data_IF_353653507737
#
_entry.id   IF_353653507737
#
_cell.length_a   1.000
_cell.length_b   1.000
_cell.length_c   1.000
_cell.angle_alpha   90.00
_cell.angle_beta   90.00
_cell.angle_gamma   90.00
#
_symmetry.space_group_name_H-M   'P 1'
#
loop_
_entity.id
_entity.type
_entity.pdbx_description
1 polymer ?
#
# COMPACT_ATOMS: atom_id res chain seq x y z
N UNK A 1 -42.09 -24.34 -17.85
CA UNK A 1 -41.73 -23.31 -16.98
C UNK A 1 -40.47 -23.49 -16.61
N UNK A 2 -39.84 -22.58 -17.26
CA UNK A 2 -38.23 -22.33 -17.08
C UNK A 2 -37.82 -21.89 -15.14
N UNK A 3 -37.48 -22.94 -14.89
CA UNK A 3 -37.34 -22.65 -13.60
C UNK A 3 -35.89 -22.25 -13.34
N UNK A 4 -35.34 -21.07 -12.63
CA UNK A 4 -33.73 -20.86 -12.76
C UNK A 4 -33.38 -21.99 -11.01
N UNK A 5 -32.70 -22.47 -11.45
CA UNK A 5 -31.77 -23.40 -10.30
C UNK A 5 -30.55 -22.50 -10.01
N UNK A 6 -30.72 -21.88 -8.50
CA UNK A 6 -29.27 -21.93 -8.21
C UNK A 6 -27.72 -22.58 -8.51
N UNK A 7 -26.99 -21.99 -8.80
CA UNK A 7 -25.68 -22.58 -9.59
C UNK A 7 -24.54 -22.20 -8.77
N UNK A 8 -23.51 -22.51 -8.54
CA UNK A 8 -22.40 -21.98 -8.72
C UNK A 8 -21.03 -22.03 -9.90
N UNK A 9 -20.25 -21.23 -10.29
CA UNK A 9 -19.20 -20.93 -11.10
C UNK A 9 -18.04 -20.23 -10.62
N UNK A 10 -17.08 -19.69 -11.71
CA UNK A 10 -15.69 -19.41 -11.33
C UNK A 10 -15.97 -17.46 -10.81
N UNK A 11 -17.40 -17.33 -11.46
CA UNK A 11 -17.71 -15.59 -10.81
C UNK A 11 -18.77 -15.75 -9.74
N UNK A 12 -18.98 -16.92 -9.02
CA UNK A 12 -19.74 -16.77 -7.38
C UNK A 12 -20.77 -17.67 -7.68
N UNK A 13 -21.83 -17.22 -6.89
CA UNK A 13 -22.86 -18.17 -6.06
C UNK A 13 -24.45 -16.88 -6.84
N UNK A 14 -24.94 -17.78 -7.70
CA UNK A 14 -25.53 -17.39 -8.72
C UNK A 14 -27.31 -17.53 -8.03
N UNK A 15 -28.09 -16.70 -7.10
CA UNK A 15 -29.45 -16.97 -7.02
C UNK A 15 -30.42 -16.20 -7.65
N UNK A 16 -31.60 -17.01 -7.80
CA UNK A 16 -32.74 -16.64 -8.59
C UNK A 16 -33.22 -14.99 -7.02
N UNK A 17 -33.38 -14.08 -8.26
CA UNK A 17 -34.14 -12.73 -7.16
C UNK A 17 -35.04 -13.38 -7.03
N UNK A 18 -35.93 -12.03 -5.79
CA UNK A 18 -37.20 -12.14 -5.65
C UNK A 18 -38.29 -11.72 -6.87
N UNK A 19 -38.04 -11.21 -7.55
CA UNK A 19 -38.79 -11.32 -8.91
C UNK A 19 -38.77 -12.54 -9.60
N UNK A 20 -37.67 -13.88 -9.54
CA UNK A 20 -37.72 -14.70 -10.25
C UNK A 20 -38.44 -15.66 -9.72
N UNK A 21 -38.35 -15.90 -8.35
CA UNK A 21 -39.67 -16.58 -7.77
C UNK A 21 -40.64 -16.54 -8.18
N UNK A 22 -41.51 -15.00 -7.53
CA UNK A 22 -42.48 -14.94 -7.57
C UNK A 22 -43.20 -14.99 -8.77
N UNK A 23 -42.30 -14.67 -10.14
CA UNK A 23 -42.96 -15.14 -10.75
C UNK A 23 -43.32 -17.01 -11.17
N UNK A 24 -42.09 -17.64 -11.04
CA UNK A 24 -42.33 -18.45 -10.61
C UNK A 24 -43.36 -19.60 -10.03
N UNK A 25 -43.59 -18.69 -8.69
CA UNK A 25 -44.43 -18.95 -7.45
C UNK A 25 -46.19 -18.73 -8.39
N UNK A 26 -46.18 -17.61 -8.96
CA UNK A 26 -47.38 -17.25 -10.02
C UNK A 26 -47.78 -17.86 -10.93
N UNK A 27 -46.69 -18.68 -11.73
CA UNK A 27 -46.46 -19.85 -12.70
C UNK A 27 -47.39 -20.65 -12.41
N UNK A 28 -46.46 -21.18 -10.99
CA UNK A 28 -47.10 -22.53 -10.32
C UNK A 28 -48.38 -22.44 -9.95
N UNK A 29 -48.97 -21.44 -9.50
CA UNK A 29 -50.44 -21.18 -8.62
C UNK A 29 -51.50 -21.49 -10.45
N UNK A 30 -51.23 -20.83 -11.28
CA UNK A 30 -52.04 -20.75 -12.05
C UNK A 30 -51.98 -21.93 -13.12
N UNK A 31 -51.09 -22.99 -12.89
CA UNK A 31 -50.87 -24.02 -13.46
C UNK A 31 -51.99 -25.20 -12.47
N UNK A 32 -51.48 -24.43 -11.41
CA UNK A 32 -53.00 -26.10 -10.57
C UNK A 32 -54.18 -25.30 -10.21
N UNK A 33 -54.35 -24.23 -10.57
CA UNK A 33 -56.00 -23.41 -10.07
C UNK A 33 -56.42 -23.04 -11.53
N UNK A 34 -55.83 -22.80 -12.54
CA UNK A 34 -56.63 -22.69 -14.09
C UNK A 34 -55.58 -21.32 -14.08
N UNK A 35 -56.20 -21.07 -15.54
CA UNK A 35 -55.16 -20.36 -15.98
C UNK A 35 -55.98 -18.27 -16.44
N UNK A 36 -57.19 -18.60 -15.50
CA UNK A 36 -58.59 -17.42 -15.09
C UNK A 36 -58.19 -16.80 -14.00
N UNK A 37 -56.72 -17.39 -13.23
CA UNK A 37 -56.68 -16.78 -11.74
C UNK A 37 -56.00 -15.32 -12.08
N UNK A 38 -57.08 -14.50 -11.67
CA UNK A 38 -56.51 -13.56 -11.75
C UNK A 38 -55.53 -12.82 -10.27
N UNK A 39 -54.37 -12.32 -10.35
CA UNK A 39 -53.22 -12.32 -9.65
C UNK A 39 -52.72 -10.76 -9.80
N UNK A 40 -53.22 -10.34 -9.12
CA UNK A 40 -52.61 -8.56 -9.36
C UNK A 40 -52.49 -8.63 -7.65
N UNK A 41 -51.38 -7.41 -7.52
CA UNK A 41 -51.26 -7.13 -6.11
C UNK A 41 -52.12 -7.10 -5.21
N UNK A 42 -53.36 -6.41 -5.37
CA UNK A 42 -54.25 -6.63 -4.59
C UNK A 42 -55.21 -8.01 -4.50
N UNK A 43 -55.21 -8.88 -4.79
CA UNK A 43 -55.30 -10.03 -4.32
C UNK A 43 -54.67 -10.91 -3.01
N UNK A 44 -55.61 -11.25 -2.20
CA UNK A 44 -54.69 -11.70 -0.93
C UNK A 44 -53.13 -13.21 -1.70
N UNK A 45 -53.96 -13.57 -2.39
CA UNK A 45 -53.08 -14.80 -2.99
C UNK A 45 -51.91 -14.32 -2.96
N UNK A 46 -52.06 -13.17 -4.44
CA UNK A 46 -50.67 -12.85 -4.51
C UNK A 46 -50.00 -12.12 -3.95
N UNK A 47 -50.49 -11.33 -2.44
CA UNK A 47 -49.88 -11.15 -1.39
C UNK A 47 -49.30 -11.98 -0.75
N UNK A 48 -50.02 -13.55 -0.36
CA UNK A 48 -49.60 -14.52 0.35
C UNK A 48 -48.31 -15.08 -0.81
N UNK A 49 -48.48 -15.21 -2.02
CA UNK A 49 -47.04 -15.30 -3.19
C UNK A 49 -45.76 -14.53 -2.41
N UNK A 50 -45.73 -13.32 -2.69
CA UNK A 50 -45.27 -12.64 -2.71
C UNK A 50 -44.85 -12.44 -1.49
N UNK A 51 -44.99 -12.31 0.16
CA UNK A 51 -44.41 -13.12 1.41
C UNK A 51 -43.36 -14.43 1.40
N UNK A 52 -44.17 -15.29 0.55
CA UNK A 52 -43.51 -16.61 0.24
C UNK A 52 -41.96 -16.16 -0.69
N UNK A 53 -42.12 -15.45 -1.66
CA UNK A 53 -41.05 -15.14 -2.41
C UNK A 53 -39.93 -14.31 -1.65
N UNK A 54 -40.39 -13.64 -0.45
CA UNK A 54 -39.64 -12.50 0.03
C UNK A 54 -38.65 -13.44 0.93
N UNK A 55 -39.33 -14.76 1.58
CA UNK A 55 -38.94 -15.78 2.34
C UNK A 55 -38.07 -16.17 2.33
N UNK A 56 -38.00 -16.81 0.71
CA UNK A 56 -37.16 -17.53 0.00
C UNK A 56 -35.69 -16.84 -0.39
N UNK A 57 -35.91 -15.53 -0.84
CA UNK A 57 -35.17 -14.34 -1.08
C UNK A 57 -34.40 -14.12 0.32
N UNK A 58 -34.87 -13.76 1.13
CA UNK A 58 -34.11 -13.40 2.54
C UNK A 58 -33.12 -14.46 3.11
N UNK A 59 -33.58 -15.79 2.68
CA UNK A 59 -32.72 -17.22 3.19
C UNK A 59 -31.95 -17.53 2.24
N UNK A 60 -32.39 -16.72 0.97
CA UNK A 60 -30.79 -17.05 0.08
C UNK A 60 -29.92 -16.06 0.03
N UNK A 61 -30.08 -14.60 0.70
CA UNK A 61 -29.15 -13.86 0.83
C UNK A 61 -28.27 -14.25 1.78
N UNK A 62 -29.11 -14.95 3.08
CA UNK A 62 -28.01 -15.96 4.21
C UNK A 62 -27.09 -16.89 3.39
N UNK A 63 -27.59 -18.05 2.52
CA UNK A 63 -26.88 -18.59 2.04
C UNK A 63 -25.45 -18.00 1.12
N UNK A 64 -25.81 -16.87 0.19
CA UNK A 64 -24.88 -16.17 -0.28
C UNK A 64 -23.61 -15.86 0.51
N UNK A 65 -24.27 -14.88 1.71
CA UNK A 65 -23.16 -14.41 2.81
C UNK A 65 -22.44 -15.44 3.11
N UNK A 66 -23.54 -16.33 3.91
CA UNK A 66 -22.38 -17.68 4.63
C UNK A 66 -21.22 -18.42 3.66
N UNK A 67 -22.03 -18.42 2.20
CA UNK A 67 -20.72 -18.76 1.11
C UNK A 67 -19.44 -17.94 1.15
N UNK A 68 -19.94 -16.32 0.73
CA UNK A 68 -18.89 -15.48 1.18
C UNK A 68 -17.70 -15.46 1.93
N UNK A 69 -18.61 -16.02 3.33
CA UNK A 69 -18.20 -15.69 4.68
C UNK A 69 -17.06 -16.28 4.43
N UNK A 70 -16.52 -17.79 4.10
CA UNK A 70 -15.13 -18.37 3.84
C UNK A 70 -14.53 -18.05 2.83
N UNK A 71 -15.05 -16.60 2.29
CA UNK A 71 -13.63 -15.64 1.63
C UNK A 71 -12.80 -14.77 2.46
N UNK A 72 -11.83 -14.56 2.84
CA UNK A 72 -11.34 -13.00 3.07
C UNK A 72 -11.86 -12.27 2.46
N UNK A 73 -11.41 -12.35 1.13
CA UNK A 73 -11.64 -11.29 -0.07
C UNK A 73 -13.52 -11.05 0.07
N UNK A 74 -14.30 -11.28 0.10
CA UNK A 74 -15.64 -11.28 -0.10
C UNK A 74 -16.39 -11.03 1.08
N UNK A 75 -15.81 -11.45 2.33
CA UNK A 75 -15.94 -11.62 3.65
C UNK A 75 -16.31 -10.40 4.24
N UNK A 76 -17.79 -9.97 5.16
CA UNK A 76 -18.15 -9.00 5.54
C UNK A 76 -18.22 -9.15 6.83
N UNK A 77 -18.01 -7.95 7.71
CA UNK A 77 -18.65 -7.50 9.18
C UNK A 77 -18.37 -8.69 10.34
N UNK A 78 -18.78 -9.85 11.22
CA UNK A 78 -18.29 -10.34 11.52
C UNK A 78 -18.11 -12.16 10.73
N UNK A 79 -18.17 -12.18 9.53
CA UNK A 79 -17.78 -12.79 8.50
C UNK A 79 -16.50 -12.88 8.42
N UNK A 80 -16.11 -11.74 8.18
CA UNK A 80 -14.79 -10.89 8.10
C UNK A 80 -13.91 -11.39 9.31
N UNK A 81 -14.33 -11.06 10.69
CA UNK A 81 -14.41 -10.67 12.24
C UNK A 81 -13.53 -12.42 12.23
N UNK A 82 -14.13 -13.42 12.19
CA UNK A 82 -13.58 -14.61 12.28
C UNK A 82 -12.70 -15.28 11.50
N UNK A 83 -12.85 -14.85 10.37
CA UNK A 83 -11.63 -15.28 9.43
C UNK A 83 -9.96 -14.07 9.33
N UNK A 84 -9.79 -13.73 10.18
CA UNK A 84 -8.71 -12.25 10.67
C UNK A 84 -7.77 -13.21 11.66
N UNK A 85 -8.12 -13.79 12.99
CA UNK A 85 -7.57 -14.23 13.35
C UNK A 85 -6.12 -15.66 12.36
N UNK A 86 -6.89 -16.44 11.15
CA UNK A 86 -6.15 -17.25 10.37
C UNK A 86 -4.93 -16.22 9.93
N UNK A 87 -5.09 -15.22 9.70
CA UNK A 87 -3.77 -14.28 9.18
C UNK A 87 -2.63 -13.89 10.29
N UNK A 88 -3.50 -13.84 11.56
CA UNK A 88 -2.94 -13.33 12.61
C UNK A 88 -2.99 -11.65 13.16
N UNK A 89 -4.24 -11.31 12.68
CA UNK A 89 -4.91 -10.00 12.72
C UNK A 89 -6.12 -10.10 13.35
N UNK A 90 -6.54 -9.16 14.37
CA UNK A 90 -7.62 -8.64 15.18
C UNK A 90 -8.26 -7.80 14.24
N UNK A 91 -9.34 -7.19 14.31
CA UNK A 91 -9.56 -6.07 14.03
C UNK A 91 -9.38 -4.61 15.24
N UNK A 92 -9.37 -3.75 14.11
CA UNK A 92 -9.18 -2.22 14.78
C UNK A 92 -9.98 -1.62 15.35
N UNK A 93 -10.16 -0.71 16.54
CA UNK A 93 -11.18 -0.32 16.49
C UNK A 93 -11.26 0.68 15.39
N UNK A 94 -13.20 0.81 14.70
CA UNK A 94 -13.24 1.91 13.74
C UNK A 94 -13.00 1.23 12.70
N UNK A 95 -12.03 -0.03 12.48
CA UNK A 95 -11.81 -0.50 11.19
C UNK A 95 -12.75 -0.82 10.24
N UNK A 96 -12.79 -0.50 8.56
CA UNK A 96 -13.99 -0.78 8.06
C UNK A 96 -13.34 -2.27 7.38
N UNK A 97 -14.41 -3.00 6.53
CA UNK A 97 -13.76 -4.00 6.36
C UNK A 97 -12.96 -4.43 4.98
N UNK A 98 -12.43 -2.71 4.02
CA UNK A 98 -11.91 -2.44 3.04
C UNK A 98 -10.26 -2.55 3.66
N UNK A 99 -10.15 -2.05 4.80
CA UNK A 99 -8.99 -1.55 5.67
C UNK A 99 -8.84 -3.01 5.99
N UNK A 100 -9.51 -4.15 6.59
CA UNK A 100 -9.32 -4.86 7.18
C UNK A 100 -8.60 -5.88 6.11
N UNK A 101 -9.64 -6.46 4.98
CA UNK A 101 -8.74 -7.20 3.77
C UNK A 101 -7.88 -6.63 3.35
N UNK A 102 -7.39 -4.91 3.18
CA UNK A 102 -5.95 -5.00 2.60
C UNK A 102 -5.31 -5.22 3.75
N UNK A 103 -5.37 -4.96 4.90
CA UNK A 103 -4.24 -5.73 6.10
C UNK A 103 -3.94 -7.10 5.84
N UNK A 104 -5.04 -8.02 5.85
CA UNK A 104 -4.66 -9.45 5.12
C UNK A 104 -4.23 -9.65 4.06
N UNK A 105 -4.43 -8.91 2.86
CA UNK A 105 -3.54 -9.16 1.63
C UNK A 105 -2.00 -8.24 1.98
N UNK A 106 -1.26 -7.89 2.93
CA UNK A 106 -0.79 -7.00 3.52
C UNK A 106 0.44 -8.16 4.22
N UNK A 107 -0.72 -9.18 4.86
CA UNK A 107 0.04 -10.40 6.11
C UNK A 107 0.22 -11.33 5.11
N UNK A 108 -0.28 -11.57 3.50
CA UNK A 108 -0.24 -12.79 3.02
C UNK A 108 1.26 -12.39 2.07
N UNK A 109 1.18 -10.94 1.92
CA UNK A 109 2.91 -10.74 0.82
C UNK A 109 3.33 -10.80 2.00
N UNK A 110 3.65 -10.44 3.08
CA UNK A 110 4.70 -10.90 3.82
C UNK A 110 5.39 -12.03 4.49
N UNK A 111 4.12 -13.02 3.73
CA UNK A 111 4.62 -14.48 3.96
C UNK A 111 4.55 -15.02 2.92
N UNK A 112 5.11 -13.73 1.68
CA UNK A 112 5.70 -14.53 0.24
C UNK A 112 7.18 -15.35 0.88
N UNK A 113 7.78 -16.55 -0.09
CA UNK A 113 8.81 -17.09 0.00
C UNK A 113 9.88 -16.57 -0.74
N UNK A 114 9.47 -14.59 -1.49
CA UNK A 114 10.70 -14.11 -1.66
C UNK A 114 11.03 -13.23 0.04
N UNK A 115 12.44 -13.84 0.09
CA UNK A 115 13.03 -13.48 1.14
C UNK A 115 12.88 -11.82 1.28
N UNK A 116 14.02 -10.85 0.20
CA UNK A 116 13.79 -10.05 0.22
C UNK A 116 12.34 -9.03 0.53
N UNK A 117 11.48 -9.53 -0.33
CA UNK A 117 9.94 -8.72 0.08
C UNK A 117 9.35 -8.93 1.20
N UNK A 118 9.52 -10.56 1.85
CA UNK A 118 9.27 -10.20 2.76
C UNK A 118 9.90 -10.03 4.38
N UNK A 119 10.97 -9.91 3.99
CA UNK A 119 11.70 -8.97 5.13
C UNK A 119 11.42 -7.39 4.84
N UNK A 120 11.58 -7.14 3.59
CA UNK A 120 11.45 -5.17 3.56
C UNK A 120 9.46 -4.95 4.16
N UNK A 121 8.72 -5.94 3.90
CA UNK A 121 7.29 -5.79 4.77
C UNK A 121 7.26 -5.57 6.37
N UNK A 122 8.60 -6.79 6.45
CA UNK A 122 8.62 -6.90 7.83
C UNK A 122 8.95 -5.61 8.30
N UNK A 123 9.98 -4.99 7.77
CA UNK A 123 10.66 -4.04 8.73
C UNK A 123 10.38 -3.03 8.31
N UNK A 124 9.07 -2.60 7.34
CA UNK A 124 8.11 -1.32 7.16
C UNK A 124 6.81 -1.48 8.11
N UNK A 125 6.84 -2.53 8.56
CA UNK A 125 5.50 -2.54 9.87
C UNK A 125 6.28 -2.08 11.15
N UNK A 126 7.77 -1.69 11.30
CA UNK A 126 8.07 -1.64 12.51
C UNK A 126 8.25 0.04 12.68
N UNK A 127 7.36 0.59 13.92
CA UNK A 127 7.25 1.71 14.06
C UNK A 127 8.20 2.73 14.00
N UNK A 128 7.95 4.41 13.40
CA UNK A 128 9.19 5.14 12.43
C UNK A 128 10.16 4.79 11.34
N UNK A 129 9.70 2.88 10.98
CA UNK A 129 10.71 3.03 9.69
C UNK A 129 9.82 3.67 8.70
N UNK A 130 10.67 4.48 7.85
CA UNK A 130 9.77 5.37 6.36
C UNK A 130 10.68 4.58 5.37
N UNK A 131 11.47 4.00 5.28
CA UNK A 131 12.29 3.44 4.27
C UNK A 131 13.20 1.83 4.35
N UNK A 132 12.70 1.04 3.25
CA UNK A 132 13.16 0.15 3.34
C UNK A 132 14.10 -0.48 2.01
N UNK A 133 15.47 -1.13 2.11
CA UNK A 133 15.87 -1.73 1.03
C UNK A 133 16.75 -3.26 1.40
N UNK A 134 16.39 -3.96 0.61
CA UNK A 134 17.32 -4.76 1.25
C UNK A 134 17.76 -5.42 -0.08
N UNK A 135 19.20 -6.12 -0.32
CA UNK A 135 19.62 -6.95 -1.15
C UNK A 135 20.27 -8.08 -0.58
N UNK A 136 20.46 -9.18 -1.38
CA UNK A 136 21.05 -10.60 -1.09
C UNK A 136 22.12 -10.82 -1.45
N UNK A 137 23.67 -10.84 -1.49
CA UNK A 137 24.32 -11.47 -2.53
C UNK A 137 24.58 -12.90 -2.52
N UNK A 138 24.20 -13.50 -2.78
CA UNK A 138 23.54 -15.39 -3.35
C UNK A 138 25.30 -16.02 -3.65
N UNK A 139 25.90 -14.80 -3.98
CA UNK A 139 27.38 -15.20 -5.20
C UNK A 139 28.43 -15.83 -4.46
N UNK A 140 29.77 -16.29 -4.31
CA UNK A 140 30.91 -16.52 -3.75
C UNK A 140 31.52 -15.46 -3.76
N UNK A 141 31.72 -14.21 -4.79
CA UNK A 141 31.91 -13.00 -4.34
C UNK A 141 31.70 -11.75 -3.92
N UNK A 142 32.73 -10.92 -2.96
CA UNK A 142 31.53 -9.95 -2.92
C UNK A 142 31.11 -9.03 -4.00
N UNK A 143 29.97 -8.64 -3.91
CA UNK A 143 29.37 -7.81 -5.04
C UNK A 143 28.21 -6.42 -4.06
N UNK A 144 28.70 -5.00 -4.51
CA UNK A 144 28.41 -4.12 -4.29
C UNK A 144 28.75 -3.44 -2.59
N UNK A 145 30.06 -3.98 -2.56
CA UNK A 145 30.30 -4.39 -0.97
C UNK A 145 29.62 -5.08 -0.31
N UNK A 146 28.63 -5.52 -0.39
CA UNK A 146 28.14 -7.05 -0.18
C UNK A 146 28.81 -7.91 0.39
N UNK A 147 29.18 -8.84 1.32
CA UNK A 147 30.30 -9.66 1.01
C UNK A 147 29.17 -11.33 0.83
N UNK A 148 30.21 -12.30 0.25
CA UNK A 148 29.57 -13.66 -0.35
C UNK A 148 28.33 -14.20 0.98
N UNK A 149 27.29 -14.77 -0.12
CA UNK A 149 26.53 -15.43 1.14
C UNK A 149 25.69 -14.29 1.92
N UNK A 150 25.51 -13.31 1.70
CA UNK A 150 25.05 -12.08 3.12
C UNK A 150 23.55 -11.61 2.56
N UNK A 151 22.87 -11.16 3.39
CA UNK A 151 21.91 -10.06 3.38
C UNK A 151 22.17 -8.94 4.06
N UNK A 152 22.03 -7.72 2.85
CA UNK A 152 22.25 -6.18 3.47
C UNK A 152 21.01 -5.56 3.29
N UNK A 153 20.52 -5.09 4.47
CA UNK A 153 19.34 -4.07 4.83
C UNK A 153 19.63 -2.88 5.16
N UNK A 154 19.08 -2.31 4.04
CA UNK A 154 19.25 -0.99 4.48
C UNK A 154 18.12 -0.06 5.20
N UNK A 155 17.76 0.14 5.91
CA UNK A 155 17.00 0.78 7.04
C UNK A 155 16.75 2.06 7.41
N UNK A 156 16.00 3.20 7.02
CA UNK A 156 15.91 4.70 7.27
C UNK A 156 15.02 4.48 8.52
N UNK A 157 15.80 5.09 9.52
CA UNK A 157 14.94 5.68 10.75
C UNK A 157 14.57 4.37 11.74
N UNK A 158 13.68 4.21 12.70
CA UNK A 158 12.99 2.94 13.41
C UNK A 158 13.94 2.74 14.38
N UNK A 159 13.27 2.01 15.36
CA UNK A 159 14.24 1.64 16.84
C UNK A 159 15.13 -0.01 15.94
N UNK A 160 16.62 0.28 16.31
CA UNK A 160 17.46 -0.42 16.04
C UNK A 160 17.82 -1.80 16.85
N UNK A 161 16.91 -1.90 17.80
CA UNK A 161 16.71 -3.41 18.39
C UNK A 161 15.61 -4.12 17.61
N UNK A 162 14.35 -3.66 17.08
CA UNK A 162 13.50 -4.03 17.01
C UNK A 162 13.52 -4.51 15.06
N UNK A 163 14.45 -3.82 14.52
CA UNK A 163 15.23 -3.79 13.33
C UNK A 163 16.12 -5.08 13.14
N UNK A 164 16.78 -5.49 14.25
CA UNK A 164 17.87 -6.18 14.48
C UNK A 164 16.84 -7.86 14.35
N UNK A 165 16.07 -7.60 15.26
CA UNK A 165 14.63 -8.61 15.87
C UNK A 165 14.36 -9.27 14.69
N UNK A 166 13.60 -8.25 13.83
CA UNK A 166 13.05 -8.55 12.79
C UNK A 166 14.34 -9.53 11.90
N UNK A 167 14.93 -9.01 11.43
CA UNK A 167 16.09 -9.38 10.30
C UNK A 167 16.26 -10.96 10.87
N UNK A 168 16.87 -11.70 12.20
CA UNK A 168 16.92 -12.07 12.63
C UNK A 168 15.55 -13.16 12.86
N UNK A 169 14.37 -13.10 12.76
CA UNK A 169 13.28 -13.86 12.52
C UNK A 169 12.87 -14.21 11.15
N UNK A 170 13.61 -13.69 10.16
CA UNK A 170 13.13 -13.71 8.63
C UNK A 170 14.48 -13.70 8.03
N UNK A 171 15.41 -13.70 8.06
CA UNK A 171 16.56 -14.02 7.52
C UNK A 171 16.49 -16.15 7.60
N UNK A 172 16.85 -16.48 6.53
CA UNK A 172 17.27 -17.92 6.38
C UNK A 172 18.95 -18.51 7.17
N UNK A 173 18.47 -19.13 7.72
CA UNK A 173 19.46 -20.24 7.97
C UNK A 173 20.45 -20.46 7.76
N UNK A 174 21.63 -20.26 8.23
CA UNK A 174 22.93 -19.80 7.66
C UNK A 174 23.63 -19.04 6.48
N UNK A 175 22.52 -17.75 6.59
CA UNK A 175 22.73 -16.72 5.63
C UNK A 175 23.45 -15.55 7.06
N UNK A 176 24.50 -14.78 6.46
CA UNK A 176 25.13 -14.06 7.18
C UNK A 176 24.35 -12.59 6.98
N UNK A 177 24.37 -11.17 7.69
CA UNK A 177 23.94 -10.24 7.51
C UNK A 177 25.41 -9.26 7.13
N UNK A 178 24.99 -7.95 6.87
CA UNK A 178 26.14 -7.47 6.57
C UNK A 178 24.97 -6.03 6.85
N UNK A 179 26.27 -4.95 7.53
CA UNK A 179 25.74 -3.81 7.29
C UNK A 179 26.87 -2.61 9.04
N UNK A 180 26.87 -1.63 8.88
CA UNK A 180 27.96 -0.96 9.89
C UNK A 180 27.03 -0.39 11.04
N UNK A 181 25.92 -1.32 11.26
CA UNK A 181 24.93 -1.08 12.97
C UNK A 181 25.14 -2.58 13.01
N UNK A 182 25.43 -2.90 14.19
CA UNK A 182 25.46 -4.61 14.86
C UNK A 182 24.44 -4.06 16.00
N UNK A 183 23.79 -4.96 16.42
CA UNK A 183 23.05 -5.54 17.17
C UNK A 183 22.84 -7.22 17.71
N UNK A 184 22.45 -7.28 19.17
CA UNK A 184 22.90 -8.68 19.77
C UNK A 184 21.55 -8.96 19.58
N UNK A 185 20.67 -10.16 19.05
CA UNK A 185 19.57 -10.56 19.55
C UNK A 185 19.56 -12.04 20.05
N UNK A 186 18.83 -12.20 20.95
CA UNK A 186 18.82 -13.84 22.03
C UNK A 186 17.83 -14.43 21.25
N UNK A 187 17.99 -16.15 20.83
CA UNK A 187 16.98 -16.93 20.28
C UNK A 187 16.40 -17.19 21.47
N UNK A 188 15.15 -18.16 21.41
CA UNK A 188 14.54 -18.72 22.40
C UNK A 188 15.45 -19.90 23.38
N UNK A 189 15.86 -20.36 22.72
CA UNK A 189 17.00 -21.27 23.57
C UNK A 189 18.17 -20.07 24.30
N UNK A 190 18.28 -19.48 24.05
CA UNK A 190 18.95 -18.02 25.11
C UNK A 190 20.35 -17.83 24.48
N UNK A 191 20.57 -18.13 23.32
CA UNK A 191 21.75 -17.91 22.21
C UNK A 191 21.45 -16.95 21.92
N UNK A 192 22.98 -16.04 22.19
CA UNK A 192 23.02 -14.33 21.42
C UNK A 192 23.46 -14.60 19.84
N UNK A 193 22.62 -14.09 19.24
CA UNK A 193 23.28 -13.94 17.50
C UNK A 193 23.31 -12.64 17.62
N UNK A 194 24.68 -12.06 16.75
CA UNK A 194 24.93 -10.64 16.31
C UNK A 194 24.14 -10.70 14.59
N UNK A 195 23.51 -9.62 14.66
CA UNK A 195 22.44 -9.11 13.61
C UNK A 195 23.13 -7.24 13.07
N UNK A 196 23.58 -7.72 11.95
CA UNK A 196 23.74 -6.00 11.16
C UNK A 196 23.02 -5.66 10.24
N UNK A 197 23.11 -4.47 9.93
CA UNK A 197 22.46 -3.39 8.76
C UNK A 197 23.21 -2.25 8.25
N UNK A 198 22.29 -1.20 7.77
CA UNK A 198 22.87 0.17 7.53
C UNK A 198 21.68 0.91 8.11
N UNK A 199 22.20 2.15 8.14
CA UNK A 199 21.80 3.53 7.75
C UNK A 199 22.02 3.63 6.38
N UNK A 200 21.13 4.35 6.07
CA UNK A 200 20.89 5.21 4.73
C UNK A 200 22.14 6.23 4.31
N UNK A 201 23.27 6.27 3.65
CA UNK A 201 24.27 7.21 3.69
C UNK A 201 23.56 8.46 2.91
N UNK A 202 23.71 9.20 3.96
CA UNK A 202 22.65 10.42 3.66
C UNK A 202 23.89 11.22 2.71
N UNK A 203 23.58 11.93 1.86
CA UNK A 203 24.00 12.70 0.62
C UNK A 203 23.24 14.22 0.58
N UNK A 204 23.39 15.32 1.72
CA UNK A 204 22.92 16.50 1.56
C UNK A 204 22.95 17.33 0.13
N UNK A 205 21.36 17.66 -0.34
CA UNK A 205 21.79 18.30 -1.91
C UNK A 205 21.01 20.09 -1.37
N UNK A 206 21.40 20.83 -2.23
CA UNK A 206 21.01 22.06 -2.23
C UNK A 206 20.81 22.11 -3.16
N UNK A 207 19.34 23.26 -3.38
CA UNK A 207 18.53 23.54 -4.61
C UNK A 207 18.19 24.82 -4.85
N UNK A 208 18.79 25.15 -6.00
CA UNK A 208 18.71 26.52 -6.69
C UNK A 208 17.79 27.18 -8.03
N UNK A 209 16.77 27.75 -7.27
CA UNK A 209 15.57 28.32 -8.33
C UNK A 209 15.76 29.43 -8.64
N UNK A 210 15.78 30.07 -10.52
CA UNK A 210 15.43 30.81 -10.68
C UNK A 210 14.10 31.47 -10.78
N UNK A 211 13.66 32.36 -10.33
CA UNK A 211 11.81 32.46 -10.79
C UNK A 211 12.07 34.10 -11.96
N UNK A 212 11.21 34.04 -12.77
CA UNK A 212 11.32 35.05 -13.18
C UNK A 212 9.55 35.56 -12.82
N UNK A 213 9.39 36.55 -12.28
CA UNK A 213 8.49 37.14 -11.66
C UNK A 213 7.30 37.56 -13.00
N UNK A 214 6.15 37.50 -12.93
CA UNK A 214 4.70 38.15 -13.45
C UNK A 214 3.82 39.01 -12.44
N UNK A 215 2.69 39.76 -13.38
CA UNK A 215 1.44 40.38 -12.69
C UNK A 215 1.20 38.79 -12.01
N UNK A 216 0.51 39.20 -10.46
CA UNK A 216 0.32 38.45 -8.77
C UNK A 216 1.70 37.91 -8.70
N UNK A 217 2.55 37.95 -9.00
CA UNK A 217 3.27 36.90 -8.24
C UNK A 217 3.43 37.21 -6.56
N UNK A 218 2.82 35.85 -5.85
CA UNK A 218 3.45 36.48 -4.41
C UNK A 218 4.87 35.43 -4.12
N UNK A 219 5.93 36.12 -3.75
CA UNK A 219 6.95 35.22 -3.69
C UNK A 219 6.84 34.51 -2.15
N UNK A 220 6.07 35.23 -1.32
CA UNK A 220 6.07 34.17 -0.07
C UNK A 220 5.26 33.09 -0.24
N UNK A 221 4.20 33.23 -0.63
CA UNK A 221 3.43 32.19 -0.78
C UNK A 221 4.16 30.97 -2.11
N UNK A 222 4.52 31.43 -3.22
CA UNK A 222 4.49 30.60 -3.94
C UNK A 222 6.02 29.72 -3.49
N UNK A 223 7.35 30.51 -3.12
CA UNK A 223 8.80 29.40 -2.35
C UNK A 223 8.05 29.07 -1.34
N UNK A 224 7.42 29.09 -0.67
CA UNK A 224 7.22 28.13 0.59
C UNK A 224 6.23 26.80 0.04
N UNK A 225 5.28 26.79 -0.54
CA UNK A 225 4.59 25.70 -1.42
C UNK A 225 5.83 24.95 -2.02
N UNK A 226 6.46 25.69 -2.57
CA UNK A 226 7.77 24.91 -3.75
C UNK A 226 8.84 24.23 -2.73
N UNK A 227 9.20 25.12 -1.47
CA UNK A 227 9.89 24.39 -0.49
C UNK A 227 9.27 23.03 0.21
N UNK A 228 8.20 22.94 0.50
CA UNK A 228 7.31 22.16 1.13
C UNK A 228 7.38 20.59 0.21
N UNK A 229 6.95 21.53 -1.25
CA UNK A 229 6.45 19.70 -1.90
C UNK A 229 8.28 19.56 -2.47
N UNK A 230 9.32 20.39 -2.50
CA UNK A 230 10.51 19.76 -2.31
C UNK A 230 10.77 18.82 -1.25
N UNK A 231 10.71 19.16 -0.02
CA UNK A 231 11.16 18.55 0.89
C UNK A 231 10.52 17.22 1.27
N UNK A 232 8.88 17.61 0.97
CA UNK A 232 8.35 16.34 1.05
C UNK A 232 8.57 14.66 -0.25
N UNK A 233 8.76 15.74 -1.24
CA UNK A 233 9.56 14.73 -2.63
C UNK A 233 10.98 14.15 -2.08
N UNK A 234 11.71 14.87 -1.79
CA UNK A 234 13.22 14.41 -1.69
C UNK A 234 13.41 13.51 -0.46
N UNK A 235 12.99 14.06 0.87
CA UNK A 235 13.13 13.18 1.83
C UNK A 235 11.82 11.85 2.25
N UNK A 236 11.03 11.79 1.73
CA UNK A 236 9.94 11.03 2.19
C UNK A 236 9.58 10.14 0.47
N UNK A 237 9.68 10.64 -0.63
CA UNK A 237 8.95 10.27 -1.82
C UNK A 237 9.85 9.56 -2.50
N UNK A 238 11.36 9.99 -2.46
CA UNK A 238 12.19 9.36 -3.11
C UNK A 238 12.98 7.76 -2.36
N UNK A 239 13.11 7.17 -2.71
CA UNK A 239 13.67 5.49 -2.26
C UNK A 239 14.91 5.41 -1.63
N UNK A 240 15.61 4.69 -1.18
CA UNK A 240 17.19 4.69 -1.19
C UNK A 240 17.62 4.18 -2.55
N UNK A 241 18.77 5.00 -2.69
CA UNK A 241 19.29 4.23 -3.91
C UNK A 241 18.70 4.84 -5.26
N UNK A 242 17.70 5.81 -5.33
CA UNK A 242 17.25 6.41 -6.30
C UNK A 242 17.58 7.67 -6.96
N UNK A 243 18.23 7.67 -7.95
CA UNK A 243 18.85 8.94 -8.49
C UNK A 243 17.75 9.91 -9.02
N UNK A 244 18.05 11.40 -8.80
CA UNK A 244 17.60 12.39 -9.06
C UNK A 244 17.42 12.98 -10.54
N UNK A 245 16.43 12.85 -11.20
CA UNK A 245 16.36 13.47 -12.17
C UNK A 245 15.70 15.42 -11.97
N UNK A 246 16.78 15.83 -12.34
CA UNK A 246 16.41 17.62 -11.82
C UNK A 246 15.20 18.36 -12.96
N UNK A 247 15.27 17.60 -14.14
CA UNK A 247 14.28 18.22 -14.98
C UNK A 247 12.62 17.81 -14.77
N UNK A 248 12.32 16.56 -13.69
CA UNK A 248 11.41 16.10 -13.15
C UNK A 248 11.17 16.92 -12.32
N UNK A 249 12.02 17.75 -11.65
CA UNK A 249 11.37 18.77 -10.24
C UNK A 249 10.58 19.99 -10.92
N UNK A 250 10.69 21.13 -12.33
CA UNK A 250 9.94 21.81 -12.86
C UNK A 250 8.17 21.49 -12.50
N UNK A 251 7.90 20.27 -13.21
CA UNK A 251 6.73 19.88 -13.17
C UNK A 251 5.92 19.79 -11.60
N UNK A 252 7.09 18.94 -10.70
CA UNK A 252 6.38 19.08 -9.52
C UNK A 252 6.31 21.02 -8.32
N UNK A 253 7.43 21.47 -8.89
CA UNK A 253 7.42 23.08 -8.98
C UNK A 253 6.45 23.97 -9.00
N UNK A 254 5.67 23.94 -10.47
CA UNK A 254 4.39 24.30 -11.12
C UNK A 254 3.49 23.70 -10.17
N UNK A 255 3.21 22.53 -9.68
CA UNK A 255 2.17 21.45 -9.63
C UNK A 255 1.75 22.35 -8.18
N UNK A 256 2.93 22.41 -7.19
CA UNK A 256 2.74 22.40 -5.69
C UNK A 256 2.61 24.15 -5.90
N UNK A 257 2.64 25.34 -6.95
CA UNK A 257 2.16 26.53 -7.01
C UNK A 257 0.86 26.74 -7.32
N UNK A 258 0.18 25.76 -7.83
CA UNK A 258 -0.86 25.61 -7.67
C UNK A 258 -1.90 26.85 -8.79
N UNK A 259 -2.53 27.62 -8.46
CA UNK A 259 -3.10 28.68 -9.17
C UNK A 259 -1.79 29.89 -9.21
N UNK A 260 -1.20 29.85 -8.57
CA UNK A 260 -0.04 30.28 -8.78
C UNK A 260 0.79 30.63 -9.67
N UNK A 261 0.68 29.32 -10.48
CA UNK A 261 1.66 28.94 -11.46
C UNK A 261 1.77 29.73 -12.70
N UNK A 262 0.91 30.39 -13.18
CA UNK A 262 0.67 31.41 -14.03
C UNK A 262 1.80 32.62 -13.96
N UNK A 263 2.19 33.08 -12.65
CA UNK A 263 2.45 34.16 -12.37
C UNK A 263 3.84 34.32 -11.90
N UNK A 264 4.82 33.09 -12.60
CA UNK A 264 6.38 33.03 -12.62
C UNK A 264 6.55 31.92 -13.78
N UNK A 265 7.77 32.15 -13.81
CA UNK A 265 8.70 31.22 -14.82
C UNK A 265 9.69 30.67 -14.29
N UNK A 266 10.05 29.50 -13.92
CA UNK A 266 10.68 28.90 -13.76
C UNK A 266 12.21 28.98 -14.72
N UNK A 267 13.24 29.63 -14.69
CA UNK A 267 14.10 29.80 -15.92
C UNK A 267 15.00 29.41 -15.50
N UNK A 268 15.76 28.95 -14.60
CA UNK A 268 17.15 27.62 -14.09
C UNK A 268 16.34 26.93 -12.81
N UNK A 269 16.58 26.04 -12.80
CA UNK A 269 16.95 25.23 -11.63
C UNK A 269 18.46 23.71 -11.61
N UNK A 270 18.59 24.21 -10.65
CA UNK A 270 20.56 23.38 -10.06
C UNK A 270 20.41 22.78 -8.67
N UNK A 271 21.00 21.70 -9.14
CA UNK A 271 21.02 20.74 -7.41
C UNK A 271 22.42 20.70 -7.16
N UNK A 272 23.02 20.86 -6.23
CA UNK A 272 24.34 20.74 -5.50
C UNK A 272 24.67 19.34 -4.58
N UNK A 273 25.63 18.79 -5.15
CA UNK A 273 25.61 17.68 -3.95
C UNK A 273 27.19 17.70 -4.34
N UNK A 274 27.79 17.70 -2.90
CA UNK A 274 29.53 17.46 -2.26
C UNK A 274 29.96 18.24 -3.33
N UNK A 275 29.52 19.79 -3.42
CA UNK A 275 30.44 20.80 -4.43
C UNK A 275 30.13 20.68 -5.70
N UNK A 276 29.41 19.99 -6.66
CA UNK A 276 28.64 19.26 -7.05
C UNK A 276 27.54 20.06 -7.89
N UNK A 277 27.65 21.11 -9.00
CA UNK A 277 26.21 21.74 -9.41
C UNK A 277 25.58 20.75 -10.67
N UNK A 278 24.61 20.36 -10.85
CA UNK A 278 24.08 19.81 -12.45
C UNK A 278 23.08 20.23 -12.53
N UNK A 279 21.96 20.25 -13.65
CA UNK A 279 20.54 21.00 -14.08
C UNK A 279 20.19 19.34 -14.77
N UNK A 280 21.29 18.13 -14.65
CA UNK A 280 20.46 16.93 -14.81
C UNK A 280 19.99 15.71 -14.60
N UNK A 281 20.78 15.33 -13.53
CA UNK A 281 21.02 14.46 -12.75
C UNK A 281 22.28 14.07 -11.98
N UNK A 282 21.47 13.45 -10.31
CA UNK A 282 22.27 13.46 -9.39
C UNK A 282 22.45 12.10 -9.10
N UNK A 283 23.20 11.04 -9.65
CA UNK A 283 23.35 9.85 -9.12
C UNK A 283 23.71 9.78 -7.81
N UNK A 284 22.93 8.17 -7.43
CA UNK A 284 22.73 8.08 -5.85
C UNK A 284 23.29 6.38 -5.73
N UNK A 285 24.36 6.48 -4.80
CA UNK A 285 24.80 5.18 -4.39
C UNK A 285 23.62 3.99 -3.89
N UNK A 286 23.87 3.05 -4.58
CA UNK A 286 22.69 1.76 -4.24
C UNK A 286 22.26 1.87 -2.64
N UNK A 287 23.12 2.50 -1.85
CA UNK A 287 22.46 3.00 -0.25
C UNK A 287 22.68 4.06 0.47
N UNK A 288 22.40 4.57 -0.89
CA UNK A 288 22.25 6.09 -0.65
C UNK A 288 21.32 6.63 -0.62
N UNK A 289 21.10 8.14 0.25
CA UNK A 289 19.60 8.88 -0.11
C UNK A 289 20.13 10.40 -0.09
N UNK A 290 19.60 11.05 -0.53
CA UNK A 290 19.65 12.25 -1.42
C UNK A 290 18.23 13.08 -0.47
N UNK A 291 18.96 13.91 0.29
CA UNK A 291 18.28 14.29 1.74
C UNK A 291 18.13 16.04 1.49
N UNK A 292 17.69 16.88 1.64
CA UNK A 292 17.66 18.53 2.26
C UNK A 292 17.44 18.67 3.52
N UNK A 293 17.87 18.88 4.26
CA UNK A 293 18.63 18.84 5.93
C UNK A 293 17.55 19.97 6.16
N UNK A 294 17.07 21.04 5.28
CA UNK A 294 15.90 21.94 5.65
C UNK A 294 15.60 23.21 4.48
N UNK A 295 14.70 24.02 5.14
CA UNK A 295 13.84 24.78 4.05
C UNK A 295 15.31 25.72 3.29
N UNK A 296 16.23 26.20 4.72
CA UNK A 296 17.47 26.79 3.91
C UNK A 296 18.00 26.08 2.93
N UNK A 297 17.99 24.88 2.50
CA UNK A 297 18.52 23.68 1.33
C UNK A 297 18.13 24.13 0.27
N UNK A 298 17.30 25.02 0.30
CA UNK A 298 16.53 25.34 -1.01
C UNK A 298 16.47 27.32 -1.08
N UNK A 299 16.96 27.47 -2.20
CA UNK A 299 17.31 29.30 -2.58
C UNK A 299 16.51 29.42 -3.53
N UNK A 300 16.09 30.97 -3.13
CA UNK A 300 15.28 31.42 -4.49
C UNK A 300 15.95 32.73 -4.93
N UNK A 301 15.98 32.57 -6.33
CA UNK A 301 16.85 34.03 -7.19
C UNK A 301 15.10 34.50 -8.07
N UNK A 302 14.97 35.64 -7.93
CA UNK A 302 13.90 36.56 -8.45
C UNK A 302 14.23 37.75 -8.73
N UNK A 303 14.12 37.25 -10.84
CA UNK A 303 14.28 38.22 -11.49
C UNK A 303 13.05 38.77 -12.79
#
# INVERSE_FOLDING_TARGET
MSYFAPYIDDTGIHMPTYEDRLQDLLAAYRSIFGLDARLTPEVPDYQLLSVFAKALDDASALAVDAFNSRNPFYARGAGLDLLLPQFGLTRLSGESDAAARARIRGSLAGRSTSIPDALEAELRAIPNVQQVLVRINDTDAAVDNIPAHCIAAIVNNGNAQSIAAAIFRKKPPGISTSGTTSRTVVDEDGVSHTVKFSRPANSVIFIAVTLKAYTGFDQAAVTAAMTEALMNYINYGMDIGESLNVPQLYGRLYAAAGALANTFAITDLAVTVSGTTTRERVDTAWNGKLVLFDASSVTYTII
#
